data_IF_803181947626
#
_entry.id   IF_803181947626
#
_cell.length_a   1.000
_cell.length_b   1.000
_cell.length_c   1.000
_cell.angle_alpha   90.00
_cell.angle_beta   90.00
_cell.angle_gamma   90.00
#
_symmetry.space_group_name_H-M   'P 1'
#
loop_
_entity.id
_entity.type
_entity.pdbx_description
1 polymer ?
#
# COMPACT_ATOMS: atom_id res chain seq x y z
N UNK A 1 9.52 -53.01 -26.43
CA UNK A 1 8.61 -53.84 -25.03
C UNK A 1 7.02 -53.32 -24.90
N UNK A 2 6.09 -53.98 -25.29
CA UNK A 2 5.18 -53.72 -24.59
C UNK A 2 4.19 -52.75 -24.82
N UNK A 3 3.12 -52.98 -25.80
CA UNK A 3 1.50 -53.16 -25.52
C UNK A 3 1.22 -52.19 -24.27
N UNK A 4 0.15 -51.55 -25.13
CA UNK A 4 -1.20 -51.18 -24.96
C UNK A 4 -2.27 -50.67 -25.76
N UNK A 5 -3.21 -51.21 -26.12
CA UNK A 5 -4.60 -51.51 -27.11
C UNK A 5 -5.76 -50.80 -26.34
N UNK A 6 -6.61 -50.05 -26.86
CA UNK A 6 -8.14 -50.72 -26.66
C UNK A 6 -8.82 -49.15 -26.57
N UNK A 7 -10.24 -49.14 -26.92
CA UNK A 7 -10.50 -48.11 -28.30
C UNK A 7 -11.60 -46.95 -27.99
N UNK A 8 -11.56 -46.23 -29.30
CA UNK A 8 -13.28 -45.88 -29.86
C UNK A 8 -14.20 -45.81 -28.96
N UNK A 9 -15.37 -44.81 -29.26
CA UNK A 9 -16.97 -44.20 -29.53
C UNK A 9 -16.78 -42.83 -29.49
N UNK A 10 -17.40 -42.32 -30.44
CA UNK A 10 -18.09 -42.43 -31.63
C UNK A 10 -19.55 -41.59 -31.26
N UNK A 11 -19.69 -40.34 -31.87
CA UNK A 11 -20.83 -40.10 -32.96
C UNK A 11 -21.79 -39.02 -31.93
N UNK A 12 -22.31 -38.24 -32.48
CA UNK A 12 -23.33 -37.15 -32.19
C UNK A 12 -23.81 -36.11 -32.38
N UNK A 13 -24.00 -35.57 -33.73
CA UNK A 13 -24.10 -34.38 -34.42
C UNK A 13 -26.28 -34.67 -34.09
N UNK A 14 -26.83 -33.60 -33.94
CA UNK A 14 -28.37 -33.81 -34.02
C UNK A 14 -28.78 -32.33 -34.00
N UNK A 15 -29.04 -31.12 -34.82
CA UNK A 15 -29.55 -29.95 -34.76
C UNK A 15 -31.24 -30.49 -34.95
N UNK A 16 -31.98 -29.55 -33.74
CA UNK A 16 -32.96 -29.68 -34.08
C UNK A 16 -33.77 -28.15 -33.91
N UNK A 17 -33.66 -27.58 -35.23
CA UNK A 17 -34.91 -26.14 -35.24
C UNK A 17 -35.99 -26.86 -35.28
N UNK A 18 -37.17 -25.49 -34.05
CA UNK A 18 -38.39 -25.58 -34.22
C UNK A 18 -39.01 -24.30 -33.84
N UNK A 19 -39.30 -23.33 -34.98
CA UNK A 19 -40.75 -22.79 -34.81
C UNK A 19 -40.35 -21.16 -33.45
N UNK A 20 -40.78 -19.91 -34.84
CA UNK A 20 -41.03 -18.64 -34.43
C UNK A 20 -42.75 -19.19 -34.10
N UNK A 21 -43.28 -17.77 -33.05
CA UNK A 21 -44.47 -17.23 -33.32
C UNK A 21 -44.23 -16.73 -32.98
N UNK A 22 -45.05 -14.85 -33.09
CA UNK A 22 -45.40 -13.99 -32.21
C UNK A 22 -46.84 -14.59 -30.97
N UNK A 23 -46.63 -13.10 -30.49
CA UNK A 23 -47.55 -12.62 -29.44
C UNK A 23 -47.15 -11.40 -28.30
N UNK A 24 -47.63 -10.50 -28.14
CA UNK A 24 -47.35 -9.47 -27.31
C UNK A 24 -47.85 -9.62 -25.81
N UNK A 25 -47.76 -9.50 -24.53
CA UNK A 25 -47.66 -8.38 -23.79
C UNK A 25 -47.02 -8.34 -22.52
N UNK A 26 -46.98 -6.59 -22.24
CA UNK A 26 -46.75 -6.46 -20.78
C UNK A 26 -46.28 -6.97 -19.41
N UNK A 27 -45.36 -6.55 -18.84
CA UNK A 27 -45.11 -6.22 -17.50
C UNK A 27 -45.21 -7.36 -16.35
N UNK A 28 -44.80 -7.61 -15.88
CA UNK A 28 -44.45 -7.62 -14.63
C UNK A 28 -43.02 -8.28 -13.68
N UNK A 29 -42.54 -7.61 -12.54
CA UNK A 29 -41.58 -7.64 -11.97
C UNK A 29 -40.52 -8.83 -11.20
N UNK A 30 -39.40 -8.93 -12.11
CA UNK A 30 -38.86 -10.29 -11.28
C UNK A 30 -37.34 -9.70 -11.13
N UNK A 31 -37.00 -9.14 -9.72
CA UNK A 31 -36.19 -9.30 -8.59
C UNK A 31 -34.75 -9.47 -9.45
N UNK A 32 -34.05 -8.30 -9.46
CA UNK A 32 -32.62 -8.24 -9.96
C UNK A 32 -32.08 -8.33 -8.93
N UNK A 33 -31.72 -9.86 -8.92
CA UNK A 33 -30.64 -10.26 -7.62
C UNK A 33 -29.19 -9.78 -7.57
N UNK A 34 -29.54 -9.35 -5.96
CA UNK A 34 -28.14 -7.98 -5.93
C UNK A 34 -27.17 -8.93 -6.02
N UNK A 35 -26.05 -8.68 -7.33
CA UNK A 35 -25.21 -9.19 -7.10
C UNK A 35 -24.40 -8.16 -5.94
N UNK A 36 -24.04 -8.08 -4.80
CA UNK A 36 -23.11 -7.88 -4.12
C UNK A 36 -21.69 -8.14 -4.52
N UNK A 37 -20.95 -6.83 -5.00
CA UNK A 37 -19.65 -7.35 -6.01
C UNK A 37 -19.03 -7.09 -4.74
N UNK A 38 -18.35 -8.57 -4.20
CA UNK A 38 -17.42 -8.78 -3.56
C UNK A 38 -16.07 -7.77 -4.01
N UNK A 39 -15.54 -6.76 -3.20
CA UNK A 39 -14.55 -5.91 -3.94
C UNK A 39 -13.58 -6.58 -4.07
N UNK A 40 -12.66 -6.65 -5.17
CA UNK A 40 -11.66 -7.66 -6.15
C UNK A 40 -10.53 -7.20 -5.00
N UNK A 41 -10.05 -8.60 -4.41
CA UNK A 41 -9.01 -8.22 -3.86
C UNK A 41 -8.19 -7.17 -3.25
N UNK A 42 -8.51 -6.40 -2.50
CA UNK A 42 -7.61 -5.67 -1.74
C UNK A 42 -6.33 -6.53 -1.43
N UNK A 43 -5.16 -6.59 -2.36
CA UNK A 43 -3.78 -7.35 -2.19
C UNK A 43 -3.27 -5.90 -1.13
N UNK A 44 -3.19 -6.38 0.54
CA UNK A 44 -2.62 -5.95 1.42
C UNK A 44 -1.16 -6.30 1.36
N UNK A 45 -0.24 -5.45 0.87
CA UNK A 45 0.99 -5.82 0.70
C UNK A 45 1.06 -5.30 2.10
N UNK A 46 1.64 -6.59 2.90
CA UNK A 46 2.45 -6.12 4.79
C UNK A 46 3.37 -5.12 4.74
N UNK A 47 3.16 -4.42 5.01
CA UNK A 47 4.75 -3.47 5.75
C UNK A 47 5.25 -4.30 6.65
N UNK A 48 6.51 -3.83 5.93
CA UNK A 48 7.99 -4.68 7.06
C UNK A 48 8.07 -3.89 8.12
N UNK A 49 8.07 -4.25 9.42
CA UNK A 49 8.56 -3.36 10.52
C UNK A 49 9.89 -3.98 10.66
N UNK A 50 10.95 -3.29 11.35
CA UNK A 50 11.97 -3.52 11.46
C UNK A 50 12.47 -2.35 12.13
N UNK A 51 13.85 -2.88 13.57
CA UNK A 51 14.32 -1.78 14.27
C UNK A 51 15.05 -1.00 13.40
N UNK A 52 14.51 0.38 13.16
CA UNK A 52 15.02 1.42 11.93
C UNK A 52 15.53 2.60 12.67
N UNK A 53 16.86 3.28 12.09
CA UNK A 53 16.68 4.46 12.36
C UNK A 53 17.28 5.59 10.83
N UNK A 54 16.43 6.66 11.28
CA UNK A 54 16.91 7.47 9.85
C UNK A 54 17.26 9.35 10.60
N UNK A 55 18.68 9.75 9.92
CA UNK A 55 19.05 10.73 10.40
C UNK A 55 20.26 11.22 9.17
N UNK A 56 21.27 12.21 9.60
CA UNK A 56 21.97 13.19 8.96
C UNK A 56 23.13 13.56 9.70
N UNK A 57 24.20 14.00 8.70
CA UNK A 57 25.51 13.81 9.54
C UNK A 57 25.45 14.39 11.15
N UNK A 58 24.37 15.46 11.22
CA UNK A 58 24.17 15.93 12.53
C UNK A 58 23.59 15.33 13.93
N UNK A 59 22.40 14.72 13.27
CA UNK A 59 21.08 13.89 14.18
C UNK A 59 21.45 12.47 13.43
N UNK A 60 21.74 12.02 14.27
CA UNK A 60 22.01 10.58 13.29
C UNK A 60 20.39 9.74 13.49
N UNK A 61 19.75 9.82 14.73
CA UNK A 61 18.20 8.92 15.13
C UNK A 61 17.14 9.76 14.87
N UNK A 62 17.78 10.70 13.93
CA UNK A 62 16.60 12.22 14.14
C UNK A 62 14.89 11.55 14.12
N UNK A 63 14.75 10.11 13.62
CA UNK A 63 13.48 9.30 13.39
C UNK A 63 14.18 7.64 13.97
N UNK A 64 13.24 7.42 14.91
CA UNK A 64 13.28 5.76 14.92
C UNK A 64 11.97 4.87 15.05
N UNK A 65 12.16 3.54 14.60
CA UNK A 65 11.00 3.09 14.53
C UNK A 65 11.51 1.86 15.01
N UNK A 66 10.50 0.79 16.06
CA UNK A 66 11.19 -0.28 16.45
C UNK A 66 10.52 -1.05 16.08
N UNK A 67 10.79 -2.76 15.88
CA UNK A 67 10.09 -3.79 15.43
C UNK A 67 8.56 -3.97 15.36
N UNK A 68 7.56 -3.20 16.61
CA UNK A 68 5.97 -3.57 16.57
C UNK A 68 5.80 -2.11 16.20
N UNK A 69 6.70 -1.42 15.34
CA UNK A 69 5.96 -0.34 14.34
C UNK A 69 6.16 0.95 15.27
N UNK A 70 6.31 1.12 16.60
CA UNK A 70 6.23 2.41 17.39
C UNK A 70 7.39 3.21 17.14
N UNK A 71 7.58 4.71 16.87
CA UNK A 71 8.12 5.73 15.80
C UNK A 71 8.46 6.95 17.16
N UNK A 72 9.20 7.44 16.91
CA UNK A 72 9.23 8.79 17.75
C UNK A 72 10.52 9.69 16.75
N UNK A 73 10.36 10.58 16.92
CA UNK A 73 11.03 11.55 16.26
C UNK A 73 12.03 12.77 17.41
N UNK A 74 13.07 12.72 17.34
CA UNK A 74 13.89 13.47 18.28
C UNK A 74 13.84 13.31 19.62
N UNK A 75 13.61 11.72 19.83
CA UNK A 75 13.52 10.86 21.06
C UNK A 75 11.99 10.79 21.82
N UNK A 76 11.08 11.66 20.99
CA UNK A 76 9.80 11.94 21.48
C UNK A 76 8.77 10.49 20.99
N UNK A 77 7.99 9.52 21.34
CA UNK A 77 7.32 8.94 20.85
C UNK A 77 6.24 9.54 19.70
N UNK A 78 5.74 9.55 18.98
CA UNK A 78 4.78 10.47 17.89
C UNK A 78 3.61 9.20 17.83
N UNK A 79 3.89 7.68 17.32
CA UNK A 79 2.72 7.27 16.89
C UNK A 79 3.26 5.38 17.22
N UNK A 80 2.34 5.33 16.03
CA UNK A 80 2.52 3.71 15.22
C UNK A 80 2.07 3.41 13.65
N UNK A 81 3.29 2.71 13.18
CA UNK A 81 3.00 2.24 11.91
C UNK A 81 2.79 0.48 12.16
N UNK A 82 1.49 0.36 11.42
CA UNK A 82 1.44 -1.21 11.73
C UNK A 82 1.57 -1.69 10.10
N UNK A 83 1.74 -2.98 10.49
CA UNK A 83 1.99 -3.78 9.19
C UNK A 83 1.07 -3.89 7.90
N UNK A 84 -0.43 -3.37 8.39
CA UNK A 84 -1.38 -3.19 7.30
C UNK A 84 -1.09 -2.01 6.68
N UNK A 85 -0.41 -1.20 7.03
CA UNK A 85 -0.05 0.38 6.47
C UNK A 85 -0.63 1.65 7.38
N UNK A 86 -1.30 1.12 7.97
CA UNK A 86 -1.65 2.18 8.68
C UNK A 86 -0.83 2.94 9.62
N UNK A 87 -0.92 4.17 9.78
CA UNK A 87 0.16 5.51 10.61
C UNK A 87 -0.99 6.01 11.40
N UNK A 88 -0.86 5.63 12.76
CA UNK A 88 -1.62 6.08 13.68
C UNK A 88 -1.01 6.89 14.74
N UNK A 89 -1.48 8.59 15.26
CA UNK A 89 -0.88 8.86 16.77
C UNK A 89 -0.47 8.07 17.55
N UNK A 90 -0.26 8.61 18.76
CA UNK A 90 0.13 8.55 19.84
C UNK A 90 -1.31 8.23 20.99
N UNK A 91 -2.30 8.93 20.33
CA UNK A 91 -3.90 8.80 20.87
C UNK A 91 -4.31 7.56 20.51
N UNK A 92 -3.81 6.81 19.44
CA UNK A 92 -4.59 5.75 18.68
C UNK A 92 -5.39 6.02 17.02
N UNK A 93 -5.63 7.16 17.04
CA UNK A 93 -6.03 7.97 15.95
C UNK A 93 -5.59 7.85 14.79
N UNK A 94 -6.10 7.18 13.56
CA UNK A 94 -5.66 7.08 12.20
C UNK A 94 -5.18 8.41 11.65
N UNK A 95 -3.57 8.71 10.81
CA UNK A 95 -3.82 9.57 10.75
C UNK A 95 -3.81 9.70 8.56
N UNK A 96 -2.94 8.51 8.30
CA UNK A 96 -2.96 8.06 7.14
C UNK A 96 -2.76 6.40 6.83
N UNK A 97 -3.25 6.04 5.80
CA UNK A 97 -2.81 4.43 5.62
C UNK A 97 -2.16 4.46 3.56
N UNK A 98 -1.77 3.12 3.83
CA UNK A 98 -1.48 2.54 2.28
C UNK A 98 -2.72 2.07 1.61
N UNK A 99 -2.65 2.35 0.75
CA UNK A 99 -3.68 1.40 -0.46
C UNK A 99 -3.37 1.29 -1.58
N UNK A 100 -2.71 -0.03 -1.64
CA UNK A 100 -1.68 -0.55 -2.29
C UNK A 100 -0.44 0.20 -2.98
N UNK A 101 0.49 1.30 -3.49
CA UNK A 101 1.03 2.22 -3.85
C UNK A 101 0.79 3.24 -3.18
N UNK A 102 -0.77 3.88 -2.76
CA UNK A 102 -0.76 5.34 -2.72
C UNK A 102 -0.73 5.10 -1.01
N UNK A 103 -0.41 6.48 -0.62
CA UNK A 103 0.00 6.69 0.75
C UNK A 103 -1.04 7.99 0.66
N UNK A 104 -2.72 7.75 1.70
CA UNK A 104 -3.36 8.60 1.66
C UNK A 104 -3.72 8.54 3.16
N UNK A 105 -4.33 10.49 3.39
CA UNK A 105 -4.95 10.63 4.48
C UNK A 105 -6.16 9.61 5.54
N UNK A 106 -6.67 10.01 6.26
CA UNK A 106 -7.85 9.64 6.90
C UNK A 106 -9.11 10.09 6.07
N UNK A 107 -8.98 10.87 5.09
CA UNK A 107 -10.13 10.96 4.33
C UNK A 107 -10.25 10.26 2.55
N UNK A 108 -8.70 9.65 2.56
CA UNK A 108 -8.77 8.62 1.16
C UNK A 108 -8.33 9.50 0.51
N UNK A 109 -7.73 10.80 0.47
CA UNK A 109 -7.07 11.88 -0.46
C UNK A 109 -5.59 11.48 -0.55
N UNK A 110 -5.14 11.26 -1.61
CA UNK A 110 -3.45 10.71 -1.96
C UNK A 110 -2.47 11.80 -1.34
N UNK A 111 -1.52 11.69 -0.28
CA UNK A 111 -0.84 12.73 -0.09
C UNK A 111 1.07 12.05 -1.05
N UNK A 112 0.90 11.23 -1.31
CA UNK A 112 2.18 10.88 -2.13
C UNK A 112 1.99 9.18 -2.67
N UNK A 113 2.80 8.51 -3.45
CA UNK A 113 3.22 7.01 -4.11
C UNK A 113 4.20 6.71 -3.14
N UNK A 114 3.90 5.95 -2.15
CA UNK A 114 5.10 4.90 -2.11
C UNK A 114 5.52 3.60 -2.39
N UNK A 115 6.75 3.52 -3.37
CA UNK A 115 6.15 2.03 -3.98
C UNK A 115 6.94 0.43 -3.20
N UNK A 116 6.80 -0.35 -2.98
CA UNK A 116 6.95 -1.75 -2.49
C UNK A 116 8.44 -1.27 -1.97
N UNK A 117 9.61 -1.22 -2.71
CA UNK A 117 10.77 -0.72 -2.38
C UNK A 117 10.88 0.02 -2.00
N UNK A 118 10.12 0.92 -1.33
CA UNK A 118 10.11 2.15 -0.23
C UNK A 118 10.77 3.93 -1.25
N UNK A 119 10.44 3.87 -2.84
CA UNK A 119 10.89 4.93 -3.94
C UNK A 119 9.61 5.69 -3.29
N UNK A 120 9.77 7.39 -2.86
CA UNK A 120 8.92 7.58 -3.23
C UNK A 120 8.44 8.61 -4.14
N UNK A 121 7.78 9.01 -5.01
CA UNK A 121 7.33 9.35 -5.95
C UNK A 121 7.25 11.12 -6.33
N UNK A 122 8.35 11.76 -6.61
CA UNK A 122 8.15 13.07 -6.67
C UNK A 122 7.88 13.38 -7.90
N UNK A 123 6.43 14.80 -7.94
CA UNK A 123 6.22 15.35 -9.04
C UNK A 123 7.16 15.88 -9.92
N UNK A 124 8.73 16.13 -9.18
CA UNK A 124 9.34 17.12 -9.83
C UNK A 124 10.53 16.04 -10.95
N UNK A 125 10.16 14.67 -11.06
CA UNK A 125 10.37 13.74 -12.06
C UNK A 125 11.97 13.21 -11.42
N UNK A 126 12.08 13.55 -10.06
CA UNK A 126 13.32 12.71 -9.35
C UNK A 126 12.74 11.99 -8.26
N UNK A 127 12.65 11.22 -8.23
CA UNK A 127 11.96 9.86 -6.98
C UNK A 127 12.84 9.65 -6.43
N UNK A 128 12.91 9.38 -4.64
CA UNK A 128 13.76 9.59 -3.52
C UNK A 128 13.54 7.70 -3.53
N UNK A 129 14.92 7.65 -3.41
CA UNK A 129 15.09 5.99 -2.83
C UNK A 129 16.58 5.83 -2.26
N UNK A 130 15.75 4.68 -1.22
CA UNK A 130 17.16 4.67 0.03
C UNK A 130 18.27 3.14 -1.42
N UNK A 131 19.43 4.07 -1.08
CA UNK A 131 20.83 3.12 -1.67
C UNK A 131 21.02 1.85 -0.90
N UNK A 132 21.94 0.61 -1.37
CA UNK A 132 22.22 -0.37 -1.07
C UNK A 132 22.97 -0.13 0.33
N UNK A 133 23.96 1.15 0.36
CA UNK A 133 24.82 1.53 1.67
C UNK A 133 23.73 2.44 2.62
N UNK A 134 22.58 2.45 2.80
CA UNK A 134 21.30 3.71 3.04
C UNK A 134 21.11 4.85 2.73
N UNK A 135 22.66 5.44 2.17
CA UNK A 135 22.04 6.72 1.41
C UNK A 135 21.12 7.12 1.16
N UNK A 136 20.35 7.90 1.35
CA UNK A 136 18.77 8.51 0.58
C UNK A 136 19.56 8.81 -0.80
N UNK A 137 19.20 8.67 -2.12
CA UNK A 137 19.06 8.73 -3.48
C UNK A 137 18.42 10.21 -4.10
N UNK A 138 18.62 11.05 -4.06
CA UNK A 138 18.28 12.03 -4.71
C UNK A 138 17.40 13.21 -4.42
N UNK A 139 18.23 13.35 -3.07
CA UNK A 139 17.27 14.07 -2.05
C UNK A 139 18.60 15.66 -2.28
N UNK A 140 18.50 16.56 -1.69
CA UNK A 140 19.03 17.97 -1.47
C UNK A 140 19.43 17.79 0.22
N UNK A 141 19.47 16.83 1.04
CA UNK A 141 19.84 16.81 2.49
C UNK A 141 20.25 15.44 2.32
N UNK A 142 21.60 15.03 2.63
CA UNK A 142 21.81 13.86 2.79
C UNK A 142 21.87 13.11 4.07
N UNK A 143 20.89 11.65 3.83
CA UNK A 143 20.33 11.22 5.16
C UNK A 143 20.44 9.95 5.20
N UNK A 144 20.79 9.03 6.00
CA UNK A 144 20.87 7.74 6.10
C UNK A 144 20.26 7.09 6.69
N UNK A 145 19.42 5.39 6.10
CA UNK A 145 18.75 4.87 6.90
C UNK A 145 19.60 3.71 7.69
N UNK A 146 19.23 3.73 8.77
CA UNK A 146 20.04 2.53 9.57
C UNK A 146 19.44 1.14 9.64
N UNK A 147 19.71 0.00 9.58
CA UNK A 147 20.39 -0.54 9.40
C UNK A 147 20.47 -0.43 7.57
N UNK A 148 21.39 0.12 6.88
CA UNK A 148 21.10 0.13 5.47
C UNK A 148 20.44 -1.10 4.80
N UNK A 149 20.86 -2.50 5.06
CA UNK A 149 20.12 -3.28 4.43
C UNK A 149 18.79 -4.00 4.91
N UNK A 150 18.26 -3.30 5.24
CA UNK A 150 16.60 -3.19 6.13
C UNK A 150 15.40 -3.26 4.82
N UNK A 151 14.93 -4.82 5.32
CA UNK A 151 13.64 -4.71 4.48
C UNK A 151 12.99 -3.96 4.56
N UNK A 152 12.94 -3.09 5.74
CA UNK A 152 11.67 -2.39 5.76
C UNK A 152 11.70 -0.86 5.46
N UNK A 153 12.27 -0.78 3.81
CA UNK A 153 12.97 0.63 3.08
C UNK A 153 11.01 1.41 2.93
N UNK A 154 9.99 0.59 2.56
CA UNK A 154 9.21 1.04 2.87
C UNK A 154 8.35 1.80 4.06
N UNK A 155 8.41 1.11 5.17
CA UNK A 155 8.13 1.91 6.53
C UNK A 155 9.00 2.82 7.01
N UNK A 156 10.45 2.97 6.15
CA UNK A 156 11.75 3.96 6.62
C UNK A 156 10.86 5.29 5.47
N UNK A 157 10.44 5.44 4.02
CA UNK A 157 9.66 6.06 3.37
C UNK A 157 8.42 7.08 4.00
N UNK A 158 7.46 5.96 4.39
CA UNK A 158 6.34 6.08 5.04
C UNK A 158 6.85 7.34 6.48
N UNK A 159 7.39 6.58 7.30
CA UNK A 159 7.73 7.45 8.17
C UNK A 159 8.75 8.99 7.79
N UNK A 160 9.82 8.74 7.06
CA UNK A 160 10.70 10.00 6.30
C UNK A 160 9.64 10.93 5.94
N UNK A 161 8.52 10.23 4.76
CA UNK A 161 7.68 11.36 4.11
C UNK A 161 6.87 11.79 5.64
N UNK A 162 6.48 11.63 6.29
CA UNK A 162 5.78 11.67 7.53
C UNK A 162 5.97 13.26 8.08
N UNK A 163 7.93 12.98 8.82
CA UNK A 163 8.65 13.89 9.30
C UNK A 163 8.72 14.95 8.14
N UNK A 164 9.20 14.96 7.57
CA UNK A 164 9.06 16.22 6.11
C UNK A 164 7.67 16.79 6.30
N UNK A 165 6.60 16.09 6.36
CA UNK A 165 5.26 16.74 6.30
C UNK A 165 4.90 17.31 7.56
N UNK A 166 5.61 17.32 8.58
CA UNK A 166 5.53 17.53 9.95
C UNK A 166 6.54 19.10 10.13
N UNK A 167 7.85 18.93 9.52
CA UNK A 167 8.86 19.53 9.93
C UNK A 167 8.64 21.07 8.98
N UNK A 168 8.30 21.05 7.34
CA UNK A 168 7.84 22.08 6.13
C UNK A 168 6.37 22.37 6.00
N UNK A 169 5.76 22.67 6.82
CA UNK A 169 4.54 23.66 6.61
C UNK A 169 3.33 22.55 5.19
N UNK A 170 2.85 21.97 6.28
CA UNK A 170 1.10 22.29 6.03
C UNK A 170 0.62 22.35 7.02
N UNK A 171 0.25 23.58 7.85
CA UNK A 171 -0.10 23.70 9.55
C UNK A 171 -1.56 23.12 9.85
N UNK A 172 -2.04 22.08 8.92
CA UNK A 172 -3.26 21.06 9.53
C UNK A 172 -3.16 20.28 10.17
N UNK A 173 -1.39 19.52 9.93
CA UNK A 173 -1.86 18.27 11.03
C UNK A 173 -1.05 18.32 12.44
N UNK A 174 -0.41 19.82 12.59
CA UNK A 174 0.47 19.40 13.55
C UNK A 174 0.00 19.75 15.10
N UNK A 175 -1.59 20.62 14.80
CA UNK A 175 -2.66 20.80 15.34
C UNK A 175 -3.43 19.05 15.79
N UNK A 176 -3.06 18.29 15.16
CA UNK A 176 -3.78 16.97 15.36
C UNK A 176 -3.67 16.06 16.17
N UNK A 177 -1.72 16.54 16.59
CA UNK A 177 -1.22 15.62 17.58
C UNK A 177 -0.88 16.22 19.31
N UNK A 178 -1.60 17.48 19.18
CA UNK A 178 -1.66 18.12 20.40
C UNK A 178 -2.68 17.56 21.12
#
# INVERSE_FOLDING_TARGET
MKRIFIPLLAAGLLSCLFSCNNTENKTSAEQAKEQVAVPADTVINTIVLEEIAIGDATVKDALKMSQDGHFSILGKEVGVLSTNGQLKDNKGKVLAKMSGNQFEDANGKVLTIIKEDGTIVNGSGKDLSWGENGLLKNSEVEMYLTPANTKAKRAASILLFTYFSFSGGQGELTNKFK
#
